data_IF_547462055872
#
_entry.id   IF_547462055872
#
_cell.length_a   1.000
_cell.length_b   1.000
_cell.length_c   1.000
_cell.angle_alpha   90.00
_cell.angle_beta   90.00
_cell.angle_gamma   90.00
#
_symmetry.space_group_name_H-M   'P 1'
#
loop_
_entity.id
_entity.type
_entity.pdbx_description
1 polymer ?
#
# COMPACT_ATOMS: atom_id res chain seq x y z
N UNK A 1 2.16 1.77 -22.74
CA UNK A 1 1.84 1.78 -21.75
C UNK A 1 2.50 0.79 -20.71
N UNK A 2 2.12 0.86 -19.43
CA UNK A 2 3.42 0.85 -17.91
C UNK A 2 2.79 -0.14 -16.97
N UNK A 3 3.14 -1.03 -16.61
CA UNK A 3 2.96 -1.86 -15.29
C UNK A 3 3.38 -1.37 -14.14
N UNK A 4 3.00 -0.46 -13.35
CA UNK A 4 3.53 0.19 -12.01
C UNK A 4 3.12 -0.76 -10.91
N UNK A 5 4.12 -1.03 -10.15
CA UNK A 5 3.75 -1.81 -8.92
C UNK A 5 4.23 -0.91 -7.53
N UNK A 6 3.57 -1.05 -6.75
CA UNK A 6 3.83 -0.50 -5.03
C UNK A 6 3.70 -1.50 -4.31
N UNK A 7 4.75 -2.34 -3.93
CA UNK A 7 5.21 -2.96 -2.44
C UNK A 7 4.61 -2.10 -1.30
N UNK A 8 3.74 -2.34 -0.57
CA UNK A 8 3.99 -1.59 1.01
C UNK A 8 4.14 -3.26 1.82
N UNK A 9 5.10 -3.18 2.87
CA UNK A 9 4.74 -3.30 3.94
C UNK A 9 4.59 -2.89 5.55
N UNK A 10 4.10 -3.72 6.69
CA UNK A 10 4.38 -2.96 7.99
C UNK A 10 5.18 -3.12 8.60
N UNK A 11 6.50 -2.29 8.65
CA UNK A 11 7.45 -2.72 9.19
C UNK A 11 7.60 -2.68 10.85
N UNK A 12 6.89 -2.35 11.56
CA UNK A 12 6.37 -2.47 13.06
C UNK A 12 5.90 -3.74 13.75
N UNK A 13 6.22 -3.72 14.79
CA UNK A 13 5.56 -4.64 15.74
C UNK A 13 4.15 -5.11 16.07
N UNK A 14 3.16 -4.12 15.96
CA UNK A 14 2.21 -4.19 15.78
C UNK A 14 1.48 -4.32 14.96
N UNK A 15 -0.27 -4.80 14.60
CA UNK A 15 -0.35 -4.14 13.68
C UNK A 15 -0.84 -3.00 13.48
N UNK A 16 -1.52 -2.43 11.81
CA UNK A 16 -2.01 -1.01 11.82
C UNK A 16 -3.75 -0.69 12.85
N UNK A 17 -3.93 -2.35 12.94
CA UNK A 17 -5.06 -1.82 14.31
C UNK A 17 -4.36 -1.79 15.44
N UNK A 18 -3.45 -2.15 15.53
CA UNK A 18 -3.01 -2.47 17.05
C UNK A 18 -3.52 -3.36 17.79
N UNK A 19 -5.14 -3.39 18.21
CA UNK A 19 -5.24 -4.51 18.95
C UNK A 19 -6.45 -4.96 17.91
N UNK A 20 -7.13 -5.76 18.49
CA UNK A 20 -8.08 -7.29 17.50
C UNK A 20 -9.36 -6.30 18.10
N UNK A 21 -9.48 -5.51 18.97
CA UNK A 21 -10.75 -5.15 19.21
C UNK A 21 -11.04 -4.18 18.03
N UNK A 22 -10.10 -3.13 17.90
CA UNK A 22 -10.38 -2.25 16.94
C UNK A 22 -10.45 -2.68 15.50
N UNK A 23 -9.94 -3.86 15.07
CA UNK A 23 -10.05 -4.53 14.46
C UNK A 23 -11.40 -5.19 13.47
N UNK A 24 -12.59 -5.83 14.49
CA UNK A 24 -13.20 -6.30 15.09
C UNK A 24 -14.30 -4.86 15.21
N UNK A 25 -14.41 -3.92 15.57
CA UNK A 25 -15.24 -3.08 15.84
C UNK A 25 -14.36 -1.97 14.46
N UNK A 26 -13.89 -2.24 13.18
CA UNK A 26 -13.63 -1.07 12.46
C UNK A 26 -13.28 0.30 12.79
N UNK A 27 -13.01 0.53 14.05
CA UNK A 27 -12.68 1.64 14.64
C UNK A 27 -11.26 2.20 13.81
N UNK A 28 -10.34 1.97 13.11
CA UNK A 28 -9.09 2.15 12.22
C UNK A 28 -9.76 2.04 10.80
N UNK A 29 -9.44 3.49 10.01
CA UNK A 29 -9.83 3.95 8.91
C UNK A 29 -8.45 2.47 8.13
N UNK A 30 -9.41 1.96 6.48
CA UNK A 30 -7.81 1.04 6.20
C UNK A 30 -6.70 1.90 5.44
N UNK A 31 -5.53 1.51 5.07
CA UNK A 31 -4.41 1.17 4.54
C UNK A 31 -4.91 2.14 2.98
N UNK A 32 -4.45 3.23 2.58
CA UNK A 32 -4.32 3.57 1.21
C UNK A 32 -3.36 4.11 0.51
N UNK A 33 -3.33 3.48 -0.42
CA UNK A 33 -2.32 3.28 -1.79
C UNK A 33 -2.73 4.40 -2.72
N UNK A 34 -1.79 5.08 -3.69
CA UNK A 34 -2.31 6.41 -4.61
C UNK A 34 -1.20 6.28 -5.33
N UNK A 35 -1.63 6.85 -6.89
CA UNK A 35 -0.73 7.05 -7.60
C UNK A 35 -1.05 8.24 -8.18
N UNK A 36 0.08 9.63 -8.30
CA UNK A 36 -0.06 10.99 -9.34
C UNK A 36 0.80 10.69 -10.11
N UNK A 37 0.53 11.65 -10.92
CA UNK A 37 1.84 12.50 -11.41
C UNK A 37 1.98 13.48 -10.97
N UNK A 38 3.53 13.57 -11.01
CA UNK A 38 3.98 14.65 -10.23
C UNK A 38 4.19 16.15 -10.72
N UNK A 39 3.81 16.36 -12.21
CA UNK A 39 3.02 17.09 -12.68
C UNK A 39 1.77 17.64 -12.02
N UNK A 40 0.96 17.23 -11.47
CA UNK A 40 -0.14 17.60 -11.20
C UNK A 40 -0.95 17.27 -12.04
N UNK A 41 -0.96 16.72 -13.33
CA UNK A 41 -1.96 16.08 -13.72
C UNK A 41 -2.52 14.76 -13.80
N UNK A 42 -3.99 14.76 -14.03
CA UNK A 42 -4.74 13.75 -13.81
C UNK A 42 -4.23 12.33 -14.47
N UNK A 43 -3.73 11.42 -14.39
CA UNK A 43 -3.14 9.85 -14.44
C UNK A 43 -4.10 9.11 -15.49
N UNK A 44 -3.63 8.54 -16.40
CA UNK A 44 -4.33 8.20 -17.83
C UNK A 44 -4.26 6.32 -17.02
N UNK A 45 -5.12 6.09 -16.17
CA UNK A 45 -5.23 4.54 -15.94
C UNK A 45 -5.58 3.97 -16.77
N UNK A 46 -5.51 2.74 -17.21
CA UNK A 46 -5.83 1.79 -18.47
C UNK A 46 -7.51 1.48 -17.66
N UNK A 47 -7.30 1.16 -16.46
CA UNK A 47 -8.16 0.39 -15.60
C UNK A 47 -8.61 0.48 -13.87
N UNK A 48 -8.97 0.34 -13.14
CA UNK A 48 -9.29 0.71 -11.44
C UNK A 48 -9.23 2.25 -11.19
N UNK A 49 -8.72 2.37 -10.00
CA UNK A 49 -8.77 3.81 -9.17
C UNK A 49 -7.39 4.50 -8.76
N UNK A 50 -7.04 5.74 -9.01
CA UNK A 50 -5.96 6.34 -8.78
C UNK A 50 -5.44 5.74 -6.99
N UNK A 51 -6.25 6.17 -6.36
CA UNK A 51 -6.60 6.12 -5.00
C UNK A 51 -7.29 4.81 -4.63
N UNK A 52 -6.69 3.94 -4.07
CA UNK A 52 -7.21 2.75 -3.17
C UNK A 52 -7.14 1.90 -2.18
N UNK A 53 -8.18 1.46 -1.85
CA UNK A 53 -7.71 0.95 -0.04
C UNK A 53 -7.41 -0.76 -0.29
N UNK A 54 -6.16 -0.57 0.55
CA UNK A 54 -6.17 -2.10 0.91
C UNK A 54 -6.23 -3.40 1.97
N UNK A 55 -6.69 -2.37 2.71
CA UNK A 55 -7.18 -2.91 3.96
C UNK A 55 -6.10 -2.68 4.78
N UNK A 56 -6.25 -3.44 5.84
CA UNK A 56 -5.18 -3.51 7.51
C UNK A 56 -3.56 -4.22 7.24
N UNK A 57 -2.49 -3.94 7.68
CA UNK A 57 -1.04 -4.71 7.72
C UNK A 57 -1.16 -4.88 9.03
N UNK A 58 -0.65 -6.87 9.11
CA UNK A 58 -0.21 -7.34 10.41
C UNK A 58 1.05 -6.83 10.64
N UNK A 59 1.87 -6.49 12.15
CA UNK A 59 2.76 -6.66 12.39
C UNK A 59 3.30 -7.89 12.56
N UNK A 60 4.75 -7.41 12.66
CA UNK A 60 6.14 -8.94 13.65
C UNK A 60 5.60 -9.25 14.43
N UNK A 61 4.80 -9.21 15.21
CA UNK A 61 3.84 -10.02 16.57
C UNK A 61 2.96 -11.03 15.63
N UNK A 62 2.36 -10.72 14.59
CA UNK A 62 1.16 -12.04 13.90
C UNK A 62 2.43 -13.15 13.79
N UNK A 63 3.32 -12.94 13.05
CA UNK A 63 3.97 -14.28 12.66
C UNK A 63 5.16 -14.40 13.41
N UNK A 64 5.13 -14.29 14.37
CA UNK A 64 6.40 -14.74 15.74
C UNK A 64 5.17 -15.65 16.47
N UNK A 65 3.95 -15.23 17.04
CA UNK A 65 3.17 -15.68 17.55
C UNK A 65 1.85 -16.68 17.30
N UNK A 66 1.74 -16.81 16.14
CA UNK A 66 0.93 -17.49 15.19
C UNK A 66 1.71 -18.84 14.64
N UNK A 67 2.65 -19.13 15.22
CA UNK A 67 3.32 -20.67 15.12
C UNK A 67 4.64 -20.58 14.05
N UNK A 68 5.01 -19.55 13.81
CA UNK A 68 6.66 -19.29 13.39
C UNK A 68 6.86 -19.99 12.26
N UNK A 69 7.39 -19.31 10.99
CA UNK A 69 8.21 -19.79 10.14
C UNK A 69 7.60 -20.55 9.19
N UNK A 70 6.85 -21.55 9.55
CA UNK A 70 5.69 -22.83 8.77
C UNK A 70 4.43 -21.71 7.73
N UNK A 71 4.16 -20.73 8.11
CA UNK A 71 3.37 -19.63 7.48
C UNK A 71 4.23 -18.82 6.54
N UNK A 72 3.33 -19.55 5.19
CA UNK A 72 3.83 -18.68 4.18
C UNK A 72 3.48 -17.34 3.95
N UNK A 73 2.64 -16.95 4.62
CA UNK A 73 1.94 -15.73 4.55
C UNK A 73 2.39 -14.51 4.64
N UNK A 74 2.71 -13.29 4.24
CA UNK A 74 3.10 -12.16 3.81
C UNK A 74 1.76 -11.43 4.38
N UNK A 75 1.23 -11.39 5.39
CA UNK A 75 -0.04 -10.74 5.97
C UNK A 75 0.32 -9.17 6.75
N UNK A 76 1.74 -8.74 6.25
CA UNK A 76 2.25 -7.39 6.50
C UNK A 76 2.50 -6.81 5.35
N UNK A 77 2.32 -7.41 4.35
CA UNK A 77 2.58 -6.92 3.03
C UNK A 77 1.38 -6.73 2.01
N UNK A 78 1.20 -5.65 1.45
CA UNK A 78 0.35 -5.81 -0.02
C UNK A 78 0.84 -5.03 -1.20
N UNK A 79 0.86 -5.71 -1.89
CA UNK A 79 1.37 -5.57 -3.90
C UNK A 79 0.02 -5.22 -4.71
N UNK A 80 0.01 -3.67 -4.71
CA UNK A 80 -0.85 -2.81 -5.93
C UNK A 80 -0.51 -3.19 -7.11
N UNK A 81 -0.71 -2.96 -7.97
CA UNK A 81 -0.44 -2.78 -9.27
C UNK A 81 -1.18 -1.88 -10.38
N UNK A 82 -0.89 -0.69 -11.22
CA UNK A 82 -1.69 -0.08 -11.88
C UNK A 82 -1.45 -0.38 -13.24
N UNK A 83 -2.03 -0.06 -14.51
CA UNK A 83 -1.89 -0.07 -15.45
C UNK A 83 -2.11 1.13 -16.37
N UNK A 84 -1.08 1.98 -16.37
CA UNK A 84 -0.86 3.58 -17.05
C UNK A 84 -0.23 4.07 -18.50
N UNK A 85 -1.62 4.57 -19.06
CA UNK A 85 -1.08 4.94 -20.33
C UNK A 85 -0.29 6.55 -20.02
N UNK A 86 1.31 6.68 -20.48
CA UNK A 86 1.95 7.41 -20.34
C UNK A 86 2.94 7.15 -21.36
N UNK A 87 3.82 8.37 -21.80
CA UNK A 87 4.85 8.82 -22.19
C UNK A 87 6.05 8.14 -21.66
N UNK A 88 7.17 8.05 -21.99
CA UNK A 88 8.21 7.91 -21.59
C UNK A 88 8.87 9.18 -20.60
N UNK A 89 9.66 9.09 -19.51
CA UNK A 89 9.83 10.60 -19.06
C UNK A 89 9.31 11.18 -17.88
N UNK A 90 7.53 10.06 -17.94
CA UNK A 90 6.59 10.89 -16.93
C UNK A 90 7.22 10.50 -15.47
N UNK A 91 6.59 11.45 -14.97
CA UNK A 91 7.25 11.25 -13.39
C UNK A 91 5.92 10.62 -12.50
N UNK A 92 6.05 9.68 -11.81
CA UNK A 92 4.83 9.09 -11.04
C UNK A 92 4.89 9.62 -9.48
N UNK A 93 4.21 9.49 -8.68
CA UNK A 93 4.21 9.79 -6.98
C UNK A 93 3.03 8.87 -7.09
N UNK A 94 3.85 7.83 -6.05
CA UNK A 94 3.15 6.77 -5.33
C UNK A 94 3.51 6.77 -4.07
N UNK A 95 2.28 6.83 -3.23
CA UNK A 95 1.98 7.13 -1.69
C UNK A 95 1.71 5.87 -0.98
N UNK A 96 1.43 5.46 -0.05
CA UNK A 96 0.79 5.24 1.11
C UNK A 96 0.87 5.48 2.41
N UNK A 97 -0.60 5.68 3.11
CA UNK A 97 -1.08 6.30 3.94
C UNK A 97 -1.85 5.28 4.85
N UNK A 98 -1.89 5.67 6.02
CA UNK A 98 -2.85 4.54 6.82
C UNK A 98 -2.43 5.42 8.64
N UNK A 99 -3.66 5.60 8.94
CA UNK A 99 -4.57 6.64 10.28
C UNK A 99 -3.46 6.49 11.12
N UNK A 100 -2.75 5.50 11.56
CA UNK A 100 -1.97 4.94 12.77
C UNK A 100 -0.81 4.52 12.61
N UNK A 101 -0.31 4.82 11.20
CA UNK A 101 0.86 4.28 10.82
C UNK A 101 1.92 4.96 10.14
N UNK A 102 1.08 6.54 10.01
CA UNK A 102 1.74 7.41 9.06
C UNK A 102 1.37 7.12 7.64
N UNK A 103 2.31 8.00 6.67
CA UNK A 103 2.36 8.11 5.38
C UNK A 103 4.06 7.86 4.94
N UNK A 104 4.14 7.09 3.55
CA UNK A 104 5.62 7.09 2.78
C UNK A 104 4.99 7.50 1.47
N UNK A 105 5.58 8.34 0.40
CA UNK A 105 5.85 8.39 -0.73
C UNK A 105 7.30 8.44 -1.19
N UNK A 106 7.19 7.79 -2.86
CA UNK A 106 7.88 7.71 -3.81
C UNK A 106 7.70 7.92 -5.12
N UNK A 107 8.86 8.43 -5.92
CA UNK A 107 8.55 9.15 -7.12
C UNK A 107 9.46 7.98 -8.18
N UNK A 108 8.68 7.67 -9.34
CA UNK A 108 9.12 6.77 -10.00
C UNK A 108 9.09 7.57 -11.89
N UNK A 109 10.24 7.54 -12.46
CA UNK A 109 10.46 8.21 -13.70
C UNK A 109 9.89 7.05 -14.85
N UNK A 110 9.28 6.80 -15.68
CA UNK A 110 8.65 5.81 -16.73
C UNK A 110 9.95 5.78 -17.57
N UNK A 111 10.65 4.79 -18.15
CA UNK A 111 11.98 5.14 -18.84
C UNK A 111 11.43 4.63 -19.89
#
# INVERSE_FOLDING_TARGET
MWKVRLGVANTGWLSTTVTQHAKHKKIVLPAVVEVARADGAAVDLVEGEARVRIGQLEGRSKVLLDGGSMSDGTTDRHLHTWIIRAKKGTVLTLSASHQRAGSVSTTVTLG
#
